data_IF_962061892133
#
_entry.id   IF_962061892133
#
_cell.length_a   1.000
_cell.length_b   1.000
_cell.length_c   1.000
_cell.angle_alpha   90.00
_cell.angle_beta   90.00
_cell.angle_gamma   90.00
#
_symmetry.space_group_name_H-M   'P 1'
#
loop_
_entity.id
_entity.type
_entity.pdbx_description
1 polymer ?
#
# COMPACT_ATOMS: atom_id res chain seq x y z
N UNK A 1 3.64 8.41 35.69
CA UNK A 1 2.35 9.05 34.40
C UNK A 1 2.69 8.34 33.46
N UNK A 2 1.81 8.23 33.80
CA UNK A 2 0.76 6.83 32.45
C UNK A 2 0.84 7.67 30.96
N UNK A 3 1.50 7.37 29.92
CA UNK A 3 1.91 7.96 29.11
C UNK A 3 0.49 7.16 28.40
N UNK A 4 -0.80 8.09 27.97
CA UNK A 4 -1.42 7.31 27.00
C UNK A 4 -0.93 7.03 25.82
N UNK A 5 -1.57 5.94 25.67
CA UNK A 5 -0.94 5.32 23.81
C UNK A 5 -1.19 6.35 22.88
N UNK A 6 -0.94 6.94 22.16
CA UNK A 6 -1.23 7.98 20.94
C UNK A 6 -2.57 7.15 20.18
N UNK A 7 -3.42 8.16 19.79
CA UNK A 7 -4.51 7.76 19.10
C UNK A 7 -3.94 7.07 17.34
N UNK A 8 -4.53 5.38 17.25
CA UNK A 8 -4.02 4.69 16.34
C UNK A 8 -4.87 5.06 15.07
N UNK A 9 -4.61 5.09 13.94
CA UNK A 9 -5.99 4.95 12.50
C UNK A 9 -6.59 3.50 13.16
N UNK A 10 -7.51 3.57 12.89
CA UNK A 10 -8.61 2.31 12.89
C UNK A 10 -9.35 2.20 11.91
N UNK A 11 -9.72 0.89 10.70
CA UNK A 11 -10.21 0.53 10.17
C UNK A 11 -11.76 0.85 10.60
N UNK A 12 -12.74 1.37 9.72
CA UNK A 12 -14.16 1.45 9.60
C UNK A 12 -14.65 0.88 8.51
N UNK A 13 -15.52 0.30 8.39
CA UNK A 13 -16.26 -0.18 7.59
C UNK A 13 -18.28 0.10 7.74
N UNK A 14 -18.65 0.98 8.66
CA UNK A 14 -19.65 1.18 8.92
C UNK A 14 -20.38 2.05 7.55
N UNK A 15 -19.37 2.95 7.23
CA UNK A 15 -19.75 3.94 5.73
C UNK A 15 -19.82 3.57 4.24
N UNK A 16 -19.57 1.98 4.18
CA UNK A 16 -19.50 1.71 3.21
C UNK A 16 -20.37 0.15 3.18
N UNK A 17 -21.44 0.50 1.75
CA UNK A 17 -22.33 -0.81 1.44
C UNK A 17 -22.48 -1.42 0.20
N UNK A 18 -22.74 -2.55 0.28
CA UNK A 18 -23.24 -2.97 -0.88
C UNK A 18 -24.64 -3.37 -1.13
N UNK A 19 -25.27 -2.97 -2.23
CA UNK A 19 -26.67 -3.74 -2.05
C UNK A 19 -26.79 -4.67 -3.00
N UNK A 20 -27.44 -5.90 -2.87
CA UNK A 20 -26.68 -7.19 -4.13
C UNK A 20 -27.93 -8.13 -3.35
N UNK A 21 -28.42 -8.79 -4.72
CA UNK A 21 -28.94 -10.11 -4.79
C UNK A 21 -28.72 -11.20 -3.52
N UNK A 22 -29.92 -11.91 -3.22
CA UNK A 22 -29.73 -13.21 -1.76
C UNK A 22 -28.81 -13.84 -3.13
N UNK A 23 -28.77 -14.14 -4.46
CA UNK A 23 -28.15 -15.27 -5.27
C UNK A 23 -26.60 -14.99 -5.49
N UNK A 24 -26.15 -13.63 -4.91
CA UNK A 24 -24.61 -13.40 -5.30
C UNK A 24 -24.38 -13.59 -3.58
N UNK A 25 -24.93 -14.09 -2.87
CA UNK A 25 -24.33 -13.74 -1.48
C UNK A 25 -22.66 -14.94 -0.86
N UNK A 26 -23.39 -16.16 -1.98
CA UNK A 26 -21.90 -17.13 -1.84
C UNK A 26 -20.92 -16.40 -2.88
N UNK A 27 -21.04 -15.32 -3.57
CA UNK A 27 -19.71 -14.43 -4.56
C UNK A 27 -18.62 -14.24 -3.90
N UNK A 28 -17.45 -14.46 -3.64
CA UNK A 28 -16.26 -14.43 -2.95
C UNK A 28 -16.23 -12.77 -2.35
N UNK A 29 -16.56 -11.85 -3.67
CA UNK A 29 -16.24 -10.64 -3.49
C UNK A 29 -17.55 -9.87 -2.52
N UNK A 30 -18.47 -10.42 -2.41
CA UNK A 30 -20.30 -9.94 -1.61
C UNK A 30 -19.87 -11.02 0.34
N UNK A 31 -19.12 -11.90 -0.03
CA UNK A 31 -18.85 -12.75 0.72
C UNK A 31 -17.77 -11.80 1.71
N UNK A 32 -16.85 -11.62 0.97
CA UNK A 32 -15.50 -10.92 1.50
C UNK A 32 -15.76 -9.26 1.99
N UNK A 33 -16.86 -9.06 1.52
CA UNK A 33 -16.59 -7.42 1.05
C UNK A 33 -16.58 -6.55 2.09
N UNK A 34 -15.69 -5.21 2.27
CA UNK A 34 -15.41 -4.70 3.46
C UNK A 34 -16.29 -3.94 3.41
N UNK A 35 -17.84 -3.84 4.29
CA UNK A 35 -18.60 -3.24 4.82
C UNK A 35 -19.98 -4.27 5.17
N UNK A 36 -21.08 -3.37 5.18
CA UNK A 36 -22.58 -4.13 5.18
C UNK A 36 -22.36 -4.59 3.64
N UNK A 37 -23.57 -5.73 4.15
CA UNK A 37 -24.17 -6.16 2.65
C UNK A 37 -25.52 -6.17 2.81
N UNK A 38 -26.66 -5.49 2.09
CA UNK A 38 -27.84 -5.83 2.61
C UNK A 38 -28.57 -6.05 1.01
N UNK A 39 -30.06 -6.53 1.10
CA UNK A 39 -30.37 -6.82 -0.43
C UNK A 39 -31.35 -5.68 -1.09
N UNK A 40 -31.82 -5.64 -1.99
CA UNK A 40 -32.68 -4.57 -2.61
C UNK A 40 -34.06 -4.22 -2.14
N UNK A 41 -34.18 -5.47 -1.33
CA UNK A 41 -35.70 -5.31 -0.87
C UNK A 41 -35.06 -4.37 0.40
N UNK A 42 -34.35 -4.75 1.55
CA UNK A 42 -33.60 -3.65 2.58
C UNK A 42 -33.38 -2.33 2.53
N UNK A 43 -32.80 -2.18 0.78
CA UNK A 43 -32.53 -1.16 0.20
C UNK A 43 -33.35 -0.29 -0.10
N UNK A 44 -34.88 -0.86 -0.89
CA UNK A 44 -35.84 -0.08 -1.00
C UNK A 44 -36.97 0.16 0.06
N UNK A 45 -36.80 -0.32 1.12
CA UNK A 45 -37.52 -0.09 2.29
C UNK A 45 -37.56 1.47 3.06
N UNK A 46 -36.42 1.52 2.47
CA UNK A 46 -35.55 2.89 3.28
C UNK A 46 -35.01 2.94 4.42
N UNK A 47 -34.84 1.99 5.67
CA UNK A 47 -34.81 1.61 6.83
C UNK A 47 -32.73 2.47 6.73
N UNK A 48 -32.07 2.23 5.45
CA UNK A 48 -30.62 2.21 6.01
C UNK A 48 -30.34 3.78 5.28
N UNK A 49 -29.98 4.26 6.42
CA UNK A 49 -29.27 5.96 5.95
C UNK A 49 -28.33 5.58 5.17
N UNK A 50 -28.18 6.60 4.31
CA UNK A 50 -27.09 6.42 2.84
C UNK A 50 -26.19 7.61 3.23
N UNK A 51 -26.55 8.73 4.09
CA UNK A 51 -25.77 10.28 4.03
C UNK A 51 -24.49 10.03 4.10
N UNK A 52 -23.50 10.22 3.77
CA UNK A 52 -22.03 10.29 3.59
C UNK A 52 -21.77 8.83 3.24
N UNK A 53 -22.51 7.76 2.75
CA UNK A 53 -21.74 6.59 2.29
C UNK A 53 -21.29 6.16 1.17
N UNK A 54 -20.32 5.52 1.31
CA UNK A 54 -20.31 4.71 -0.36
C UNK A 54 -21.19 3.60 -0.34
N UNK A 55 -21.58 3.41 -1.59
CA UNK A 55 -22.37 2.37 -1.96
C UNK A 55 -21.86 1.81 -3.44
N UNK A 56 -21.95 0.31 -3.04
CA UNK A 56 -21.56 -0.27 -4.14
C UNK A 56 -22.89 -0.86 -4.74
N UNK A 57 -23.81 -1.27 -5.87
CA UNK A 57 -24.55 -2.05 -6.90
C UNK A 57 -24.18 -2.98 -7.38
N UNK A 58 -24.98 -3.77 -7.35
CA UNK A 58 -25.19 -5.34 -7.52
C UNK A 58 -26.63 -5.75 -8.13
N UNK A 59 -26.52 -6.76 -9.08
CA UNK A 59 -27.88 -7.00 -9.58
C UNK A 59 -28.63 -6.28 -10.54
N UNK A 60 -29.87 -6.81 -10.75
CA UNK A 60 -30.59 -5.54 -11.62
C UNK A 60 -30.96 -4.71 -11.75
N UNK A 61 -30.39 -3.45 -12.14
CA UNK A 61 -30.87 -2.25 -12.30
C UNK A 61 -31.51 -1.34 -13.31
N UNK A 62 -32.47 -2.56 -13.76
CA UNK A 62 -33.37 -2.59 -14.93
C UNK A 62 -34.61 -1.28 -14.43
N UNK A 63 -34.80 -1.64 -13.09
CA UNK A 63 -35.95 -1.06 -12.17
C UNK A 63 -35.97 0.27 -11.78
N UNK A 64 -35.00 1.03 -11.76
CA UNK A 64 -33.99 1.81 -11.14
C UNK A 64 -34.77 3.25 -10.75
N UNK A 65 -36.50 3.10 -11.49
CA UNK A 65 -37.22 3.97 -10.61
C UNK A 65 -36.57 4.47 -9.41
N UNK A 66 -36.72 3.95 -8.75
CA UNK A 66 -36.56 3.15 -7.38
C UNK A 66 -35.14 3.60 -6.47
N UNK A 67 -34.36 3.77 -6.80
CA UNK A 67 -33.01 4.49 -6.04
C UNK A 67 -32.42 6.15 -6.12
N UNK A 68 -33.40 6.47 -7.31
CA UNK A 68 -32.43 7.97 -7.79
C UNK A 68 -32.51 9.02 -6.80
N UNK A 69 -33.47 9.29 -5.80
CA UNK A 69 -32.84 10.08 -4.72
C UNK A 69 -32.34 9.52 -3.75
N UNK A 70 -32.75 8.75 -3.30
CA UNK A 70 -31.49 8.09 -2.30
C UNK A 70 -30.37 8.09 -2.43
N UNK A 71 -29.75 7.99 -3.84
CA UNK A 71 -28.88 7.51 -4.11
C UNK A 71 -28.04 8.76 -3.80
N UNK A 72 -28.84 9.79 -4.32
CA UNK A 72 -28.27 11.29 -4.09
C UNK A 72 -27.98 12.13 -2.84
N UNK A 73 -28.22 11.50 -1.77
CA UNK A 73 -28.07 11.10 -0.08
C UNK A 73 -26.51 10.39 -0.01
N UNK A 74 -25.79 9.66 -1.20
CA UNK A 74 -24.90 9.01 -1.00
C UNK A 74 -23.46 10.02 -1.45
N UNK A 75 -22.64 9.74 -0.61
CA UNK A 75 -21.51 10.53 -0.83
C UNK A 75 -20.65 10.02 -2.17
N UNK A 76 -20.87 8.65 -2.73
CA UNK A 76 -20.04 8.37 -3.52
C UNK A 76 -20.95 6.88 -3.97
N UNK A 77 -21.30 6.47 -5.18
CA UNK A 77 -21.95 5.28 -5.81
C UNK A 77 -21.52 4.99 -6.86
N UNK A 78 -21.07 3.03 -7.17
CA UNK A 78 -20.20 2.32 -8.08
C UNK A 78 -21.49 1.73 -8.52
N UNK A 79 -21.62 1.43 -9.59
CA UNK A 79 -22.00 -0.21 -10.49
C UNK A 79 -20.79 -1.03 -10.69
N UNK A 80 -20.92 -2.12 -10.06
CA UNK A 80 -20.25 -3.13 -10.30
C UNK A 80 -20.47 -3.92 -11.10
N UNK A 81 -19.56 -3.64 -12.36
CA UNK A 81 -20.15 -4.59 -13.72
C UNK A 81 -20.23 -5.46 -13.55
N UNK A 82 -19.79 -6.64 -13.34
CA UNK A 82 -19.74 -7.82 -13.66
C UNK A 82 -20.67 -8.71 -12.95
N UNK A 83 -21.36 -7.98 -11.88
CA UNK A 83 -22.01 -8.29 -11.17
C UNK A 83 -23.58 -7.50 -11.06
N UNK A 84 -23.37 -6.98 -11.66
CA UNK A 84 -25.01 -5.94 -12.09
C UNK A 84 -25.16 -5.60 -14.01
N UNK A 85 -26.48 -5.94 -14.29
CA UNK A 85 -26.87 -5.34 -15.51
C UNK A 85 -28.19 -4.81 -15.69
N UNK A 86 -28.99 -4.30 -17.20
CA UNK A 86 -29.88 -2.66 -16.70
C UNK A 86 -29.68 -1.63 -16.26
N UNK A 87 -27.88 -1.23 -16.19
CA UNK A 87 -28.49 -0.16 -15.81
C UNK A 87 -27.80 1.01 -17.54
N UNK A 88 -27.82 1.96 -17.11
CA UNK A 88 -27.72 3.12 -18.37
C UNK A 88 -26.35 3.37 -18.29
N UNK A 89 -24.97 2.85 -19.26
CA UNK A 89 -23.83 3.65 -19.07
C UNK A 89 -23.51 4.50 -19.11
N UNK A 90 -24.71 5.62 -19.95
CA UNK A 90 -24.28 7.14 -20.21
C UNK A 90 -25.06 7.84 -18.98
N UNK A 91 -26.21 7.36 -18.23
CA UNK A 91 -27.08 8.28 -16.96
C UNK A 91 -26.01 9.17 -16.10
N UNK A 92 -25.35 10.00 -16.70
CA UNK A 92 -25.04 11.51 -16.41
C UNK A 92 -24.61 11.67 -14.92
N UNK A 93 -23.65 10.76 -14.40
CA UNK A 93 -23.23 11.09 -13.04
C UNK A 93 -23.28 10.86 -12.05
N UNK A 94 -24.23 9.84 -11.89
CA UNK A 94 -25.18 9.58 -10.90
C UNK A 94 -24.20 8.14 -10.12
N UNK A 95 -23.37 7.39 -10.99
CA UNK A 95 -22.70 6.41 -10.39
C UNK A 95 -21.35 6.31 -11.49
N UNK A 96 -20.39 6.21 -10.74
CA UNK A 96 -19.17 5.34 -11.59
C UNK A 96 -19.32 3.90 -11.51
N UNK A 97 -19.12 3.27 -13.21
CA UNK A 97 -18.86 2.05 -13.38
C UNK A 97 -17.61 1.67 -12.96
N UNK A 98 -17.80 0.41 -12.30
CA UNK A 98 -16.09 -0.03 -12.08
C UNK A 98 -15.99 -1.43 -12.00
N UNK A 99 -14.89 -2.10 -12.09
CA UNK A 99 -14.89 -3.53 -12.44
C UNK A 99 -15.04 -4.54 -10.58
N UNK A 100 -15.24 -5.72 -10.93
CA UNK A 100 -14.98 -6.33 -9.85
C UNK A 100 -13.79 -6.62 -9.03
N UNK A 101 -12.56 -6.19 -9.27
CA UNK A 101 -11.12 -5.97 -8.40
C UNK A 101 -10.96 -4.67 -8.27
N UNK A 102 -12.02 -4.38 -8.09
CA UNK A 102 -11.81 -2.23 -7.59
C UNK A 102 -12.71 -2.07 -6.12
N UNK A 103 -13.05 -3.11 -6.15
CA UNK A 103 -14.22 -3.50 -4.83
C UNK A 103 -13.17 -4.19 -3.91
N UNK A 104 -13.72 -3.52 -2.28
CA UNK A 104 -12.50 -3.29 -1.47
C UNK A 104 -13.28 -4.90 -1.04
N UNK A 105 -11.94 -5.42 -0.16
CA UNK A 105 -12.40 -7.25 0.05
C UNK A 105 -11.69 -6.97 1.76
N UNK A 106 -12.23 -6.90 3.37
CA UNK A 106 -11.85 -7.23 4.18
C UNK A 106 -11.25 -8.24 4.31
N UNK A 107 -9.59 -8.37 5.19
CA UNK A 107 -8.78 -8.71 5.36
C UNK A 107 -8.33 -9.02 6.86
N UNK A 108 -9.08 -9.88 6.66
CA UNK A 108 -9.25 -10.69 8.55
C UNK A 108 -9.62 -9.56 9.85
N UNK A 109 -9.80 -8.49 9.37
CA UNK A 109 -10.14 -7.36 10.51
C UNK A 109 -8.57 -5.93 10.10
N UNK A 110 -7.52 -6.83 9.37
CA UNK A 110 -6.29 -6.33 9.69
C UNK A 110 -6.07 -5.21 8.66
N UNK A 111 -6.59 -5.21 7.66
CA UNK A 111 -6.51 -4.36 6.62
C UNK A 111 -7.80 -4.46 5.49
N UNK A 112 -7.86 -3.88 4.20
CA UNK A 112 -8.66 -4.07 3.20
C UNK A 112 -7.92 -3.74 1.30
N UNK A 113 -8.15 -5.00 0.89
CA UNK A 113 -7.31 -5.72 -0.69
C UNK A 113 -8.28 -5.16 -1.21
N UNK A 114 -7.72 -4.51 -2.49
CA UNK A 114 -8.46 -4.16 -3.74
C UNK A 114 -7.51 -5.33 -4.81
N UNK A 115 -8.38 -6.16 -5.34
CA UNK A 115 -7.01 -6.87 -6.31
C UNK A 115 -7.25 -6.20 -7.60
N UNK A 116 -7.34 -4.92 -8.07
CA UNK A 116 -7.61 -4.19 -9.32
C UNK A 116 -8.28 -2.78 -8.97
N UNK A 117 -7.10 -2.37 -7.88
CA UNK A 117 -7.60 -0.61 -7.75
C UNK A 117 -6.86 0.17 -9.07
N UNK A 118 -5.75 -0.30 -9.80
CA UNK A 118 -5.15 0.51 -10.55
C UNK A 118 -5.49 -0.62 -12.15
N UNK A 119 -6.32 0.45 -13.23
CA UNK A 119 -6.52 -0.37 -14.23
C UNK A 119 -5.13 -0.83 -15.15
N UNK A 120 -4.95 -2.06 -15.64
CA UNK A 120 -3.63 -2.42 -16.27
C UNK A 120 -3.50 -1.83 -17.62
N UNK A 121 -4.30 -1.14 -18.22
CA UNK A 121 -4.17 -0.55 -19.28
C UNK A 121 -3.27 0.91 -19.26
N UNK A 122 -3.02 1.55 -17.57
CA UNK A 122 -2.43 2.35 -17.34
C UNK A 122 -0.83 2.61 -17.48
N UNK A 123 -0.46 1.43 -17.75
CA UNK A 123 1.08 1.33 -17.47
C UNK A 123 2.11 2.04 -16.69
N UNK A 124 1.36 1.89 -15.01
CA UNK A 124 2.12 2.47 -14.06
C UNK A 124 3.19 2.20 -14.05
N UNK A 125 3.56 0.91 -14.08
CA UNK A 125 5.13 0.33 -14.18
C UNK A 125 6.16 0.93 -15.13
N UNK A 126 5.36 1.30 -16.64
CA UNK A 126 6.74 2.03 -17.56
C UNK A 126 6.93 3.30 -17.26
N UNK A 127 5.70 3.67 -16.48
CA UNK A 127 5.93 5.50 -16.45
C UNK A 127 6.78 5.45 -15.42
N UNK A 128 6.43 4.60 -13.98
CA UNK A 128 7.42 5.14 -12.94
C UNK A 128 8.73 5.30 -13.04
N UNK A 129 9.07 3.90 -13.78
CA UNK A 129 10.56 3.73 -14.79
C UNK A 129 10.90 4.63 -15.12
N UNK A 130 10.23 5.51 -15.94
CA UNK A 130 10.32 6.45 -17.00
C UNK A 130 10.73 7.84 -16.24
N UNK A 131 9.87 7.99 -15.08
CA UNK A 131 9.79 9.60 -14.43
C UNK A 131 10.72 9.20 -13.35
N UNK A 132 11.55 8.15 -13.15
CA UNK A 132 12.61 7.97 -11.65
C UNK A 132 13.81 7.26 -12.82
N UNK A 133 15.04 7.73 -11.55
CA UNK A 133 16.23 6.99 -11.76
C UNK A 133 16.23 5.85 -10.70
N UNK A 134 16.06 4.76 -10.88
CA UNK A 134 16.39 3.64 -9.73
C UNK A 134 17.44 3.35 -9.86
N UNK A 135 17.98 3.08 -8.41
CA UNK A 135 19.69 2.46 -8.15
C UNK A 135 19.39 1.50 -7.41
N UNK A 136 20.55 0.38 -7.82
CA UNK A 136 20.83 -0.49 -7.22
C UNK A 136 20.88 -1.09 -5.89
N UNK A 137 20.29 -1.55 -5.29
CA UNK A 137 20.16 -2.17 -3.79
C UNK A 137 21.51 -2.56 -3.65
N UNK A 138 22.03 -2.17 -2.10
CA UNK A 138 23.45 -2.10 -1.73
C UNK A 138 23.37 -4.17 -1.37
N UNK A 139 21.96 -4.62 -1.09
CA UNK A 139 22.14 -5.93 -0.55
C UNK A 139 21.97 -6.70 -2.19
N UNK A 140 22.10 -6.28 -3.22
CA UNK A 140 21.74 -6.68 -4.32
C UNK A 140 23.21 -7.37 -5.06
N UNK A 141 24.34 -6.59 -4.23
CA UNK A 141 25.73 -7.41 -4.71
C UNK A 141 26.18 -8.06 -3.81
N UNK A 142 25.22 -9.25 -2.80
CA UNK A 142 25.48 -10.54 -2.33
C UNK A 142 25.51 -11.80 -3.37
N UNK A 143 26.29 -12.46 -3.23
CA UNK A 143 26.29 -13.43 -4.15
C UNK A 143 25.32 -14.65 -4.20
N UNK A 144 24.27 -14.93 -5.43
CA UNK A 144 23.05 -15.85 -5.36
C UNK A 144 21.41 -15.01 -4.79
N UNK A 145 22.16 -13.65 -4.74
CA UNK A 145 20.60 -12.84 -4.53
C UNK A 145 20.20 -11.68 -5.83
N UNK A 146 19.20 -11.99 -6.00
CA UNK A 146 18.42 -11.73 -7.24
C UNK A 146 18.37 -10.02 -7.13
N UNK A 147 18.65 -9.55 -8.16
CA UNK A 147 18.62 -8.01 -8.34
C UNK A 147 17.66 -7.17 -8.23
N UNK A 148 17.84 -6.05 -6.98
CA UNK A 148 16.67 -5.16 -6.75
C UNK A 148 17.38 -3.87 -7.02
N UNK A 149 16.73 -2.99 -7.44
CA UNK A 149 16.72 -1.34 -7.51
C UNK A 149 15.38 -0.54 -6.64
N UNK A 150 16.26 0.49 -6.63
CA UNK A 150 14.90 1.05 -5.30
C UNK A 150 14.67 2.37 -5.67
N UNK A 151 14.52 3.23 -4.89
CA UNK A 151 14.12 4.50 -4.55
C UNK A 151 12.92 5.08 -3.44
N UNK A 152 13.43 6.12 -2.78
CA UNK A 152 12.37 7.17 -2.29
C UNK A 152 11.88 8.30 -3.10
N UNK A 153 10.40 8.70 -2.78
CA UNK A 153 9.78 9.71 -3.29
C UNK A 153 9.02 10.28 -2.45
N UNK A 154 8.98 11.36 -2.68
CA UNK A 154 8.37 12.28 -1.34
C UNK A 154 7.72 13.67 -2.10
N UNK A 155 7.17 14.46 -1.75
CA UNK A 155 6.76 15.74 -2.54
C UNK A 155 7.78 16.54 -1.92
N UNK A 156 8.40 17.41 -3.04
CA UNK A 156 9.24 18.20 -2.49
C UNK A 156 8.81 19.82 -2.99
N UNK A 157 8.75 20.21 -2.01
CA UNK A 157 8.10 21.77 -2.91
C UNK A 157 9.76 22.80 -1.92
N UNK A 158 9.83 23.81 -2.83
CA UNK A 158 10.72 24.94 -3.67
C UNK A 158 10.48 26.23 -2.79
N UNK A 159 11.52 26.59 -1.44
CA UNK A 159 10.84 28.14 -0.77
C UNK A 159 11.96 28.83 -0.76
N UNK A 160 12.41 29.96 -2.09
CA UNK A 160 13.43 30.22 -2.42
C UNK A 160 14.49 29.28 -2.39
N UNK A 161 15.85 29.45 -2.00
CA UNK A 161 16.72 28.61 -2.23
C UNK A 161 17.04 27.23 -1.23
N UNK A 162 15.46 26.77 -0.28
CA UNK A 162 15.27 25.96 0.46
C UNK A 162 14.06 25.21 -0.16
N UNK A 163 14.69 23.69 -0.23
CA UNK A 163 13.80 22.36 -0.39
C UNK A 163 13.24 21.74 0.99
N UNK A 164 11.96 21.50 0.80
CA UNK A 164 11.47 20.89 1.74
C UNK A 164 10.78 19.75 1.52
N UNK A 165 11.25 18.60 2.32
CA UNK A 165 10.95 17.10 2.06
C UNK A 165 10.71 15.90 3.24
N UNK A 166 10.08 14.98 2.92
CA UNK A 166 10.01 14.49 4.21
C UNK A 166 11.16 13.29 3.79
N UNK A 167 11.34 12.55 5.21
CA UNK A 167 12.81 11.62 5.57
C UNK A 167 11.96 9.94 5.56
N UNK A 168 12.89 8.82 5.38
CA UNK A 168 12.52 7.82 6.02
C UNK A 168 13.92 7.15 6.07
N UNK A 169 14.82 7.45 7.60
CA UNK A 169 15.68 7.29 7.98
C UNK A 169 16.62 5.91 8.53
N UNK A 170 15.55 5.11 7.88
CA UNK A 170 15.95 3.51 8.73
C UNK A 170 16.30 2.26 7.73
N UNK A 171 17.19 2.93 6.40
CA UNK A 171 17.56 1.81 5.69
C UNK A 171 19.15 2.44 5.07
N UNK A 172 19.59 1.18 5.12
CA UNK A 172 21.33 1.73 4.37
C UNK A 172 21.67 0.78 3.20
N UNK A 173 19.95 0.31 2.67
CA UNK A 173 20.40 0.12 1.01
C UNK A 173 20.11 0.79 0.06
N UNK A 174 19.99 1.98 0.35
CA UNK A 174 19.73 3.13 -0.66
C UNK A 174 20.89 4.48 -0.40
N UNK A 175 21.69 4.37 -1.37
CA UNK A 175 22.93 5.23 -1.62
C UNK A 175 22.54 6.94 -1.92
N UNK A 176 21.84 7.01 -2.88
CA UNK A 176 21.34 8.07 -3.49
C UNK A 176 19.83 8.69 -3.11
N UNK A 177 20.06 10.62 -3.49
CA UNK A 177 19.09 11.23 -2.73
C UNK A 177 16.94 10.45 -3.02
N UNK A 178 16.44 11.32 -2.30
CA UNK A 178 15.18 11.22 -2.34
C UNK A 178 14.92 11.98 -3.35
N UNK A 179 13.87 12.06 -4.15
CA UNK A 179 13.38 12.23 -5.43
C UNK A 179 12.12 13.23 -5.38
N UNK A 180 11.29 13.73 -5.84
CA UNK A 180 10.18 14.32 -5.98
C UNK A 180 9.12 13.50 -6.58
N UNK A 181 8.35 13.71 -6.63
CA UNK A 181 6.87 13.22 -7.10
C UNK A 181 6.79 13.13 -8.55
N UNK A 182 6.31 12.36 -9.35
CA UNK A 182 6.31 12.54 -10.51
C UNK A 182 5.29 12.81 -10.87
N UNK A 183 4.48 12.76 -11.92
CA UNK A 183 2.57 13.06 -12.35
C UNK A 183 2.20 11.45 -12.21
N UNK A 184 2.91 10.44 -11.74
CA UNK A 184 2.11 9.33 -11.82
C UNK A 184 2.11 9.40 -10.26
N UNK A 185 3.23 9.39 -9.67
CA UNK A 185 3.07 9.03 -8.04
C UNK A 185 1.84 10.16 -7.52
N UNK A 186 1.83 11.17 -7.77
CA UNK A 186 0.82 12.16 -7.44
C UNK A 186 -0.20 12.09 -7.63
N UNK A 187 -0.67 11.12 -9.17
CA UNK A 187 -1.84 10.91 -8.80
C UNK A 187 -2.27 9.25 -8.22
N UNK A 188 -1.50 8.25 -8.19
CA UNK A 188 -1.68 7.44 -7.33
C UNK A 188 -1.62 7.35 -5.75
N UNK A 189 -0.79 8.13 -4.83
CA UNK A 189 -1.10 8.87 -3.93
C UNK A 189 -2.21 9.58 -3.29
N UNK A 190 -2.67 10.88 -4.62
CA UNK A 190 -4.29 11.21 -4.46
C UNK A 190 -5.06 10.01 -4.68
N UNK A 191 -4.93 9.01 -5.27
CA UNK A 191 -6.10 8.37 -5.32
C UNK A 191 -6.20 7.32 -3.93
N UNK A 192 -4.95 6.64 -3.85
CA UNK A 192 -4.96 6.32 -2.33
C UNK A 192 -5.29 6.64 -1.14
N UNK A 193 -4.99 8.39 -1.22
CA UNK A 193 -5.50 9.44 0.15
C UNK A 193 -7.37 9.58 0.55
N UNK A 194 -7.51 9.38 -1.13
CA UNK A 194 -9.15 9.08 -1.42
C UNK A 194 -9.61 8.28 -0.70
N UNK A 195 -9.21 6.86 -0.76
CA UNK A 195 -9.33 5.72 -1.08
C UNK A 195 -9.51 5.44 0.84
N UNK A 196 -8.35 5.31 1.41
CA UNK A 196 -7.65 5.74 2.47
C UNK A 196 -9.03 6.64 3.57
N UNK A 197 -9.57 7.65 3.59
CA UNK A 197 -10.82 8.43 3.64
C UNK A 197 -11.62 7.08 4.06
N UNK A 198 -12.01 6.72 3.32
CA UNK A 198 -12.96 5.78 3.20
C UNK A 198 -13.31 4.51 4.21
N UNK A 199 -11.73 4.18 4.29
CA UNK A 199 -11.28 2.87 5.14
C UNK A 199 -11.12 3.52 6.32
N UNK A 200 -10.30 3.93 7.12
CA UNK A 200 -9.79 4.36 8.13
C UNK A 200 -10.54 5.89 8.69
N UNK A 201 -10.13 6.09 9.78
CA UNK A 201 -10.43 7.06 10.57
C UNK A 201 -9.69 7.51 11.32
N UNK A 202 -9.42 8.48 11.73
CA UNK A 202 -7.98 8.88 12.70
C UNK A 202 -6.86 8.90 11.84
N UNK A 203 -6.58 8.86 10.56
CA UNK A 203 -5.22 8.62 9.87
C UNK A 203 -4.58 9.91 9.42
N UNK A 204 -3.44 9.63 9.33
CA UNK A 204 -2.44 10.73 8.29
C UNK A 204 -2.20 9.99 7.32
N UNK A 205 -1.95 11.32 6.39
CA UNK A 205 -2.33 11.05 4.85
C UNK A 205 -0.94 10.31 4.31
N UNK A 206 -0.68 9.34 3.54
CA UNK A 206 0.03 8.75 2.96
C UNK A 206 1.17 10.14 1.77
N UNK A 207 2.03 9.88 2.03
CA UNK A 207 2.96 11.05 1.33
C UNK A 207 4.57 10.85 1.21
N UNK A 208 4.80 9.69 0.99
CA UNK A 208 5.83 8.82 0.88
C UNK A 208 5.89 7.44 0.33
N UNK A 209 6.69 7.67 -0.52
CA UNK A 209 6.67 6.01 -1.39
C UNK A 209 8.22 5.40 -1.39
N UNK A 210 8.15 3.95 -0.88
CA UNK A 210 9.66 3.17 -1.52
C UNK A 210 8.79 2.53 -2.55
N UNK A 211 9.74 3.14 -3.89
CA UNK A 211 9.32 2.41 -5.30
C UNK A 211 10.05 0.93 -5.49
N UNK A 212 10.30 -0.56 -5.59
CA UNK A 212 11.37 -0.86 -5.76
C UNK A 212 10.98 -2.31 -6.90
N UNK A 213 12.09 -2.50 -8.28
CA UNK A 213 12.00 -3.36 -9.01
C UNK A 213 12.75 -4.54 -8.49
N UNK A 214 11.80 -5.51 -8.56
CA UNK A 214 12.24 -7.03 -8.35
C UNK A 214 12.52 -7.72 -9.58
N UNK A 215 14.28 -7.74 -9.76
CA UNK A 215 15.05 -8.33 -11.15
C UNK A 215 14.93 -10.10 -10.78
N UNK A 216 14.49 -10.61 -11.89
CA UNK A 216 14.73 -12.19 -11.50
C UNK A 216 16.06 -12.19 -12.56
N UNK A 217 16.73 -13.22 -12.29
CA UNK A 217 18.22 -14.06 -12.61
C UNK A 217 17.70 -14.98 -13.03
N UNK A 218 18.04 -15.29 -14.74
CA UNK A 218 17.84 -16.31 -15.44
C UNK A 218 19.27 -17.83 -14.63
N UNK A 219 19.08 -18.72 -15.31
CA UNK A 219 19.84 -19.71 -14.99
C UNK A 219 20.91 -19.37 -16.67
N UNK A 220 22.26 -19.48 -16.03
CA UNK A 220 23.48 -19.83 -16.76
C UNK A 220 24.38 -20.87 -16.37
N UNK A 221 25.24 -20.59 -17.28
CA UNK A 221 26.22 -21.72 -17.24
C UNK A 221 27.00 -21.56 -16.04
N UNK A 222 26.84 -22.65 -15.01
CA UNK A 222 27.71 -22.35 -13.51
C UNK A 222 27.30 -22.05 -12.59
N UNK A 223 25.69 -20.92 -13.01
CA UNK A 223 24.92 -20.04 -11.78
C UNK A 223 23.26 -20.83 -12.16
N UNK A 224 22.94 -20.96 -10.69
CA UNK A 224 21.49 -21.17 -10.92
C UNK A 224 20.43 -19.71 -10.12
N UNK A 225 19.30 -20.25 -11.66
CA UNK A 225 18.53 -19.18 -11.16
C UNK A 225 18.32 -18.47 -9.91
N UNK A 226 18.07 -16.98 -9.90
CA UNK A 226 17.59 -16.59 -8.66
C UNK A 226 16.58 -16.04 -8.93
N UNK A 227 15.56 -15.85 -7.67
CA UNK A 227 14.87 -15.21 -7.88
C UNK A 227 14.33 -13.76 -7.18
N UNK A 228 13.81 -12.82 -7.15
CA UNK A 228 13.92 -11.59 -6.18
C UNK A 228 12.74 -11.93 -4.83
N UNK A 229 13.07 -11.78 -3.60
CA UNK A 229 12.11 -11.93 -2.46
C UNK A 229 12.50 -11.28 -0.91
N UNK A 230 11.79 -11.15 -0.17
CA UNK A 230 12.30 -9.77 0.86
C UNK A 230 11.88 -11.41 2.08
N UNK A 231 12.89 -10.54 2.69
CA UNK A 231 12.50 -11.89 4.25
C UNK A 231 11.94 -11.57 5.16
N UNK A 232 11.16 -12.27 6.26
CA UNK A 232 9.87 -11.53 7.29
C UNK A 232 10.86 -10.42 7.76
N UNK A 233 10.02 -9.88 7.63
CA UNK A 233 10.47 -8.65 8.39
C UNK A 233 9.28 -7.76 8.67
N UNK A 234 8.76 -6.44 9.78
CA UNK A 234 8.50 -5.47 10.30
C UNK A 234 8.56 -4.30 9.50
N UNK A 235 8.23 -2.94 8.93
CA UNK A 235 8.58 -2.01 8.64
C UNK A 235 8.94 -1.13 9.66
N UNK A 236 10.12 -0.28 9.84
CA UNK A 236 10.82 0.28 10.62
C UNK A 236 9.57 1.47 10.65
N UNK A 237 9.11 1.90 11.92
CA UNK A 237 8.18 3.29 11.97
C UNK A 237 8.70 4.12 12.78
N UNK A 238 10.13 4.45 13.34
CA UNK A 238 10.65 5.20 13.69
C UNK A 238 10.00 7.06 13.09
N UNK A 239 10.15 6.98 11.64
CA UNK A 239 9.56 8.13 11.42
C UNK A 239 8.04 8.57 10.83
N UNK A 240 7.52 7.61 11.18
CA UNK A 240 5.90 7.43 11.17
C UNK A 240 4.65 7.57 12.34
N UNK A 241 3.77 8.16 12.21
CA UNK A 241 2.99 9.16 13.18
C UNK A 241 1.82 7.71 14.21
N UNK A 242 1.95 7.61 14.80
CA UNK A 242 0.90 6.41 15.65
C UNK A 242 -0.03 5.89 14.73
N UNK A 243 -1.06 6.70 14.17
CA UNK A 243 -1.95 7.01 13.46
C UNK A 243 -1.79 6.86 12.19
N UNK A 244 -0.10 6.52 11.51
CA UNK A 244 -0.34 6.11 10.24
C UNK A 244 -0.82 4.86 9.37
N UNK A 245 -0.58 4.45 8.12
CA UNK A 245 -1.55 4.10 7.03
C UNK A 245 0.16 3.54 6.12
N UNK A 246 -0.38 1.75 5.78
CA UNK A 246 0.68 2.04 4.86
C UNK A 246 -0.54 1.50 3.66
N UNK A 247 0.27 1.77 2.59
CA UNK A 247 -0.57 0.96 0.85
C UNK A 247 1.01 0.23 0.59
N UNK A 248 0.37 -1.16 0.29
CA UNK A 248 0.87 -1.92 -0.95
C UNK A 248 0.78 -2.03 -1.89
N UNK A 249 1.51 -1.19 -2.99
CA UNK A 249 1.02 -1.14 -4.69
C UNK A 249 1.68 -2.43 -5.31
N UNK A 250 0.95 -2.82 -5.89
CA UNK A 250 1.78 -3.87 -7.06
C UNK A 250 1.36 -3.62 -8.82
N UNK A 251 1.95 -3.48 -9.41
CA UNK A 251 3.02 -3.27 -10.77
C UNK A 251 3.24 -4.58 -11.26
N UNK A 252 3.16 -5.14 -12.41
CA UNK A 252 3.84 -5.52 -13.27
C UNK A 252 4.03 -5.76 -14.59
N UNK A 253 5.73 -6.02 -15.26
CA UNK A 253 6.39 -5.61 -17.16
C UNK A 253 5.77 -6.95 -17.23
N UNK A 254 5.64 -6.83 -18.39
CA UNK A 254 5.93 -8.21 -19.15
C UNK A 254 4.48 -9.76 -19.03
N UNK A 255 3.69 -9.28 -18.81
CA UNK A 255 2.61 -10.32 -18.23
C UNK A 255 2.24 -10.86 -19.65
N UNK A 256 2.40 -10.53 -20.60
CA UNK A 256 2.04 -11.58 -22.37
C UNK A 256 2.07 -12.97 -21.74
N UNK A 257 3.58 -13.26 -21.60
CA UNK A 257 3.36 -15.45 -21.19
C UNK A 257 2.58 -15.68 -20.28
N UNK A 258 1.63 -15.08 -19.78
CA UNK A 258 0.79 -15.44 -18.69
C UNK A 258 -1.00 -15.68 -19.15
N UNK A 259 -1.41 -16.35 -18.65
CA UNK A 259 -3.07 -16.30 -18.71
C UNK A 259 -3.85 -16.32 -17.25
N UNK A 260 -4.95 -15.98 -17.15
CA UNK A 260 -5.48 -15.99 -16.31
C UNK A 260 -5.79 -17.00 -15.59
N UNK A 261 -5.76 -17.31 -14.66
CA UNK A 261 -6.03 -18.54 -13.87
C UNK A 261 -7.50 -19.11 -13.73
N UNK A 262 -8.10 -20.59 -14.08
CA UNK A 262 -9.21 -20.76 -14.36
C UNK A 262 -10.28 -20.38 -12.79
N UNK A 263 -9.67 -20.31 -11.68
CA UNK A 263 -10.01 -20.28 -10.15
C UNK A 263 -10.10 -18.98 -9.40
N UNK A 264 -8.99 -18.03 -10.70
CA UNK A 264 -9.00 -16.26 -10.45
C UNK A 264 -8.44 -15.84 -11.26
N UNK A 265 -9.56 -14.90 -11.81
CA UNK A 265 -9.70 -14.00 -13.37
C UNK A 265 -8.43 -13.01 -13.09
N UNK A 266 -8.10 -12.40 -11.38
CA UNK A 266 -7.06 -11.59 -11.11
C UNK A 266 -5.71 -12.04 -11.14
N UNK A 267 -5.29 -13.40 -11.03
CA UNK A 267 -4.55 -14.27 -11.04
C UNK A 267 -3.77 -14.67 -12.64
N UNK A 268 -2.36 -14.50 -12.67
CA UNK A 268 -2.01 -14.75 -13.83
C UNK A 268 -0.78 -16.09 -13.92
N UNK A 269 -0.88 -17.14 -14.56
CA UNK A 269 0.04 -18.10 -14.41
C UNK A 269 0.02 -19.34 -15.91
N UNK A 270 0.82 -20.07 -15.69
CA UNK A 270 1.39 -21.26 -16.67
C UNK A 270 0.42 -22.51 -16.01
N UNK A 271 -0.10 -23.30 -16.80
CA UNK A 271 -0.46 -24.85 -16.36
C UNK A 271 -1.36 -24.76 -15.23
N UNK A 272 -2.01 -23.46 -14.93
CA UNK A 272 -2.29 -23.71 -13.58
C UNK A 272 -1.55 -23.53 -12.02
N UNK A 273 0.12 -23.33 -12.39
CA UNK A 273 0.32 -22.20 -11.86
C UNK A 273 0.61 -20.65 -11.53
N UNK A 274 0.52 -19.92 -10.34
CA UNK A 274 0.51 -18.96 -10.65
C UNK A 274 1.70 -18.63 -10.84
N UNK A 275 2.30 -17.45 -11.79
CA UNK A 275 2.89 -16.09 -11.96
C UNK A 275 3.55 -14.85 -10.85
N UNK A 276 2.29 -14.62 -10.24
CA UNK A 276 2.41 -13.43 -9.62
C UNK A 276 3.30 -13.69 -7.90
N UNK A 277 3.90 -12.40 -7.56
CA UNK A 277 4.15 -12.65 -6.08
C UNK A 277 3.16 -12.70 -5.02
N UNK A 278 3.75 -13.66 -4.16
CA UNK A 278 3.01 -13.35 -2.49
C UNK A 278 3.56 -12.69 -1.39
N UNK A 279 2.66 -12.01 -0.68
CA UNK A 279 2.84 -11.21 -0.01
C UNK A 279 2.06 -11.76 1.68
N UNK A 280 2.86 -12.62 2.32
CA UNK A 280 2.87 -13.45 3.19
C UNK A 280 3.13 -12.67 4.73
N UNK A 281 1.97 -12.78 5.70
CA UNK A 281 1.97 -11.84 7.01
C UNK A 281 2.33 -13.62 7.67
N UNK A 282 3.19 -13.47 8.63
CA UNK A 282 2.89 -14.09 10.32
C UNK A 282 2.98 -13.18 11.28
N UNK A 283 1.90 -13.54 12.60
CA UNK A 283 2.19 -13.44 13.92
C UNK A 283 2.92 -13.19 14.63
N UNK A 284 3.92 -12.31 14.84
CA UNK A 284 4.92 -12.15 15.70
C UNK A 284 5.05 -13.00 17.14
N UNK A 285 4.05 -12.77 17.32
CA UNK A 285 3.43 -13.57 19.07
C UNK A 285 1.85 -13.63 19.07
N UNK A 286 1.83 -15.04 19.70
CA UNK A 286 0.53 -15.63 20.12
C UNK A 286 -0.23 -13.90 20.49
N UNK A 287 -1.42 -13.38 20.45
CA UNK A 287 -1.42 -12.12 20.85
C UNK A 287 -2.72 -12.44 22.16
N UNK A 288 -2.93 -12.05 23.11
CA UNK A 288 -3.61 -12.21 23.89
C UNK A 288 -5.00 -11.56 23.38
N UNK A 289 -6.23 -11.30 24.00
CA UNK A 289 -7.36 -11.67 22.79
C UNK A 289 -7.32 -10.67 22.68
N UNK A 290 -7.86 -10.21 21.18
CA UNK A 290 -8.53 -8.78 20.32
C UNK A 290 -10.41 -8.58 20.49
N UNK A 291 -10.88 -7.54 20.53
CA UNK A 291 -12.19 -7.47 20.53
C UNK A 291 -12.94 -8.00 19.32
N UNK A 292 -12.12 -8.60 18.53
CA UNK A 292 -13.04 -8.48 17.10
C UNK A 292 -12.79 -10.66 16.79
N UNK A 293 -11.78 -10.85 18.28
CA UNK A 293 -12.08 -12.51 17.76
C UNK A 293 -9.85 -12.75 18.01
N UNK A 294 -8.93 -13.68 18.18
CA UNK A 294 -7.85 -14.06 17.87
C UNK A 294 -7.43 -13.98 16.29
N UNK A 295 -6.70 -12.56 16.17
CA UNK A 295 -6.04 -12.32 14.43
C UNK A 295 -5.62 -13.63 13.97
N UNK A 296 -5.71 -14.21 12.38
CA UNK A 296 -5.08 -15.61 12.28
C UNK A 296 -3.47 -15.13 12.48
N UNK A 297 -3.02 -16.45 13.04
CA UNK A 297 -1.48 -16.95 13.09
C UNK A 297 -0.49 -16.79 11.87
N UNK A 298 -1.28 -16.86 10.69
CA UNK A 298 -0.41 -16.23 9.15
C UNK A 298 -1.69 -16.00 7.84
N UNK A 299 -1.89 -15.80 7.09
CA UNK A 299 -2.17 -15.12 6.16
C UNK A 299 -1.18 -15.04 4.71
N UNK A 300 -2.02 -15.05 3.42
CA UNK A 300 -1.46 -14.51 2.62
C UNK A 300 -2.30 -13.89 1.28
N UNK A 301 -1.29 -12.85 0.64
CA UNK A 301 -2.20 -12.05 -0.52
C UNK A 301 -1.43 -12.26 -1.72
N UNK A 302 -2.45 -12.61 -2.68
CA UNK A 302 -1.64 -12.59 -4.12
C UNK A 302 -1.35 -11.59 -4.54
N UNK A 303 -0.68 -10.67 -5.22
CA UNK A 303 -0.56 -9.31 -5.50
C UNK A 303 -0.53 -9.36 -6.75
N UNK A 304 -1.90 -9.08 -7.50
CA UNK A 304 -2.55 -9.16 -8.46
C UNK A 304 -1.65 -7.97 -9.10
N UNK A 305 -1.71 -7.95 -10.34
CA UNK A 305 -1.60 -6.80 -11.01
C UNK A 305 -2.81 -5.60 -11.30
N UNK A 306 -2.19 -4.39 -10.38
CA UNK A 306 -2.96 -3.21 -10.53
C UNK A 306 -3.54 -2.91 -8.74
N UNK A 307 -3.60 -4.38 -7.86
CA UNK A 307 -3.31 -4.36 -6.54
C UNK A 307 -3.18 -3.38 -5.73
N UNK A 308 -3.81 -3.14 -4.95
CA UNK A 308 -3.97 -2.49 -3.59
C UNK A 308 -4.24 -3.04 -2.01
N UNK A 309 -2.91 -2.89 -1.39
CA UNK A 309 -3.64 -3.32 0.11
C UNK A 309 -3.06 -2.47 1.34
N UNK A 310 -4.22 -1.44 1.70
CA UNK A 310 -4.18 -0.47 2.63
C UNK A 310 -4.42 -0.96 3.97
N UNK A 311 -3.33 -0.88 5.20
CA UNK A 311 -3.49 -1.19 6.16
C UNK A 311 -2.96 -0.18 7.26
N UNK A 312 -3.55 -0.04 8.94
CA UNK A 312 -2.80 0.90 9.68
C UNK A 312 -1.56 0.20 10.33
N UNK A 313 -0.35 1.04 10.87
CA UNK A 313 0.11 0.47 11.28
C UNK A 313 0.40 -0.45 12.93
N UNK A 314 -0.78 -0.34 13.04
CA UNK A 314 -1.48 -1.48 14.08
C UNK A 314 -0.78 -3.02 13.86
N UNK A 315 -1.28 -3.02 12.35
CA UNK A 315 -1.42 -4.31 11.29
C UNK A 315 0.37 -4.58 11.61
N UNK A 316 1.17 -3.74 11.03
CA UNK A 316 2.54 -4.28 10.78
C UNK A 316 3.21 -4.20 12.51
N UNK A 317 2.30 -3.86 13.33
CA UNK A 317 3.03 -4.15 14.44
C UNK A 317 2.87 -5.78 15.14
N UNK A 318 1.64 -6.08 14.46
CA UNK A 318 1.46 -7.14 15.00
C UNK A 318 1.96 -8.46 14.26
N UNK A 319 2.31 -7.96 13.17
CA UNK A 319 2.67 -9.25 11.68
C UNK A 319 4.05 -8.75 11.61
N UNK A 320 4.68 -9.56 10.82
CA UNK A 320 5.69 -9.51 10.10
C UNK A 320 5.04 -9.85 8.45
N UNK A 321 5.98 -9.48 7.60
CA UNK A 321 5.38 -9.88 6.43
C UNK A 321 6.84 -10.36 5.28
N UNK A 322 6.70 -10.64 4.43
CA UNK A 322 7.87 -11.53 3.51
C UNK A 322 7.10 -11.29 2.10
N UNK A 323 7.78 -10.84 0.85
CA UNK A 323 7.59 -11.11 -0.29
C UNK A 323 8.38 -12.53 -0.87
N UNK A 324 7.51 -13.83 -1.02
CA UNK A 324 8.14 -15.01 -2.24
C UNK A 324 7.88 -14.83 -3.20
N UNK A 325 8.39 -15.09 -4.07
CA UNK A 325 8.16 -15.11 -5.91
C UNK A 325 7.19 -16.67 -5.81
N UNK A 326 6.69 -16.41 -7.26
CA UNK A 326 5.85 -17.82 -7.64
C UNK A 326 7.10 -18.82 -7.95
N UNK A 327 6.20 -19.97 -7.57
CA UNK A 327 7.06 -21.20 -7.69
C UNK A 327 7.50 -21.60 -9.11
N UNK A 328 7.62 -20.94 -10.33
CA UNK A 328 7.48 -20.99 -11.53
C UNK A 328 9.52 -20.72 -11.72
N UNK A 329 9.56 -21.09 -13.02
CA UNK A 329 11.13 -20.81 -13.25
C UNK A 329 11.23 -18.84 -13.67
N UNK A 330 12.58 -18.42 -13.52
CA UNK A 330 12.44 -17.55 -13.10
C UNK A 330 12.40 -16.42 -14.76
N UNK A 331 12.47 -17.54 -15.77
CA UNK A 331 12.11 -16.97 -17.16
C UNK A 331 10.69 -17.03 -17.55
N UNK A 332 9.62 -17.56 -16.74
CA UNK A 332 8.34 -17.13 -16.83
C UNK A 332 7.60 -16.58 -15.88
N UNK A 333 8.56 -15.65 -15.23
CA UNK A 333 8.32 -14.48 -13.94
C UNK A 333 8.37 -13.29 -14.96
N UNK A 334 7.16 -12.15 -14.48
CA UNK A 334 7.06 -11.03 -14.84
C UNK A 334 7.99 -10.00 -14.10
N UNK A 335 8.37 -9.15 -14.68
CA UNK A 335 9.23 -8.35 -13.83
C UNK A 335 8.25 -7.65 -12.37
N UNK A 336 8.26 -7.71 -11.07
CA UNK A 336 7.52 -6.57 -10.62
C UNK A 336 8.05 -5.12 -9.70
N UNK A 337 7.33 -4.38 -10.17
CA UNK A 337 7.51 -3.42 -9.37
C UNK A 337 6.72 -3.33 -8.29
N UNK A 338 7.16 -3.27 -6.59
CA UNK A 338 6.31 -2.99 -5.57
C UNK A 338 6.71 -1.42 -5.28
N UNK A 339 5.58 -0.98 -5.08
CA UNK A 339 5.24 0.18 -4.67
C UNK A 339 4.58 0.58 -3.29
N UNK A 340 5.25 0.71 -2.13
CA UNK A 340 4.96 1.11 -1.21
C UNK A 340 4.74 2.12 -0.59
N UNK A 341 3.58 2.42 -0.42
CA UNK A 341 3.43 4.06 0.22
C UNK A 341 3.11 4.31 1.42
N UNK A 342 3.51 5.44 2.68
CA UNK A 342 3.23 5.35 3.64
C UNK A 342 3.12 7.04 4.14
N UNK A 343 2.73 7.15 5.52
CA UNK A 343 3.00 8.42 6.05
C UNK A 343 4.08 8.83 6.93
N UNK A 344 4.83 9.64 6.87
CA UNK A 344 5.64 10.09 7.26
C UNK A 344 5.52 11.51 7.97
N UNK A 345 5.88 11.53 9.29
CA UNK A 345 6.21 12.79 10.14
C UNK A 345 7.25 13.53 10.57
N UNK A 346 8.45 12.60 9.73
CA UNK A 346 9.89 13.43 9.68
C UNK A 346 9.93 14.34 8.57
N UNK A 347 9.22 15.65 8.80
CA UNK A 347 10.17 16.58 7.87
C UNK A 347 11.49 17.26 8.01
N UNK A 348 11.99 17.45 6.25
CA UNK A 348 13.45 18.15 6.42
C UNK A 348 13.29 19.02 5.91
N UNK A 349 14.47 20.07 5.32
CA UNK A 349 14.96 21.12 4.76
C UNK A 349 16.33 20.59 4.29
N UNK A 350 16.38 20.46 3.02
CA UNK A 350 17.74 20.95 2.30
C UNK A 350 18.01 22.06 1.95
N UNK A 351 19.26 23.07 2.86
CA UNK A 351 19.32 24.37 2.17
C UNK A 351 21.51 24.78 3.01
N UNK A 352 21.68 25.31 1.74
CA UNK A 352 22.93 25.76 1.78
C UNK A 352 24.23 24.37 1.90
N UNK A 353 23.57 23.58 1.20
CA UNK A 353 24.53 22.15 0.74
C UNK A 353 24.25 20.73 1.89
N UNK A 354 23.34 21.60 3.22
CA UNK A 354 23.30 20.39 4.38
C UNK A 354 21.85 20.51 4.60
N UNK A 355 21.19 18.77 4.87
CA UNK A 355 20.00 18.73 5.27
C UNK A 355 19.96 18.70 6.81
N UNK A 356 18.46 19.58 6.96
CA UNK A 356 18.44 20.08 8.26
C UNK A 356 16.97 19.05 9.03
N UNK A 357 16.54 18.83 9.87
CA UNK A 357 15.43 17.83 10.44
C UNK A 357 14.19 19.16 10.88
N UNK A 358 12.90 19.29 10.78
CA UNK A 358 12.20 20.61 11.35
C UNK A 358 11.57 19.69 12.76
N UNK A 359 11.73 20.53 13.80
CA UNK A 359 11.46 19.91 15.17
C UNK A 359 10.52 20.83 15.07
N UNK A 360 10.01 21.35 16.57
CA UNK A 360 8.88 22.12 17.20
C UNK A 360 9.67 23.33 17.65
N UNK A 361 11.29 23.56 17.45
CA UNK A 361 11.62 24.90 17.65
C UNK A 361 12.39 24.96 15.95
N UNK A 362 14.07 25.46 16.07
CA UNK A 362 14.18 25.74 15.00
C UNK A 362 15.29 24.30 14.31
N UNK A 363 15.21 24.68 12.85
CA UNK A 363 15.55 23.15 12.06
C UNK A 363 16.97 22.95 12.73
N UNK A 364 17.18 21.65 13.07
CA UNK A 364 18.40 20.87 13.71
C UNK A 364 19.28 20.27 12.75
N UNK A 365 20.34 20.36 12.56
CA UNK A 365 21.51 19.84 11.23
C UNK A 365 21.00 18.19 11.11
N UNK A 366 20.96 17.40 10.46
CA UNK A 366 20.92 16.05 10.19
C UNK A 366 22.42 15.44 10.39
N UNK A 367 22.67 15.14 11.27
CA UNK A 367 23.76 14.55 12.08
C UNK A 367 23.82 13.45 11.76
N UNK A 368 25.86 13.12 11.65
CA UNK A 368 26.45 12.09 11.17
C UNK A 368 26.17 10.62 11.98
N UNK A 369 25.37 9.76 11.93
CA UNK A 369 25.59 8.67 12.98
C UNK A 369 26.52 7.72 13.07
N UNK A 370 26.45 7.83 14.68
CA UNK A 370 27.70 7.54 15.57
C UNK A 370 27.76 5.89 15.92
N UNK A 371 28.62 5.28 15.76
CA UNK A 371 28.56 3.34 16.24
C UNK A 371 27.35 3.09 17.53
N UNK A 372 27.57 4.12 18.26
CA UNK A 372 26.15 3.96 19.91
C UNK A 372 25.18 4.12 19.28
N UNK A 373 25.10 5.41 18.44
CA UNK A 373 23.80 5.63 17.81
C UNK A 373 22.93 4.29 17.49
N UNK A 374 23.81 4.19 15.97
CA UNK A 374 23.76 3.00 15.39
C UNK A 374 23.03 1.73 16.20
N UNK A 375 24.22 1.20 16.65
CA UNK A 375 23.56 -0.30 17.36
C UNK A 375 22.40 0.17 18.16
N UNK A 376 22.54 1.27 19.18
CA UNK A 376 20.93 1.67 19.81
C UNK A 376 19.77 1.63 18.96
N UNK A 377 19.52 1.64 17.63
CA UNK A 377 18.61 2.00 16.53
C UNK A 377 18.58 0.80 16.25
N UNK A 378 19.81 0.32 15.69
CA UNK A 378 19.80 -1.74 15.15
C UNK A 378 18.82 -2.44 16.19
N UNK A 379 19.09 -2.28 18.18
CA UNK A 379 18.79 -2.78 18.62
C UNK A 379 17.03 -2.86 19.07
N UNK A 380 16.30 -1.28 18.84
CA UNK A 380 14.94 -0.96 18.66
C UNK A 380 14.16 -1.84 17.31
N UNK A 381 14.59 -1.97 16.02
CA UNK A 381 14.54 -2.16 15.14
C UNK A 381 14.14 -3.80 15.39
N UNK A 382 15.24 -4.12 15.71
CA UNK A 382 15.02 -5.79 16.04
C UNK A 382 13.89 -6.30 17.30
N UNK A 383 13.89 -4.73 17.58
CA UNK A 383 12.70 -5.16 19.14
C UNK A 383 11.24 -5.15 18.35
N UNK A 384 11.22 -4.30 17.48
CA UNK A 384 9.64 -3.57 16.51
C UNK A 384 9.53 -5.05 15.65
N UNK A 385 10.64 -5.75 15.40
CA UNK A 385 10.64 -7.10 14.69
C UNK A 385 10.39 -8.08 15.21
N UNK A 386 10.25 -8.41 16.35
CA UNK A 386 10.02 -9.35 17.32
C UNK A 386 8.33 -9.35 18.30
N UNK A 387 8.56 -7.97 18.61
CA UNK A 387 7.40 -7.82 19.46
C UNK A 387 6.03 -7.43 18.59
N UNK A 388 4.61 -7.24 19.29
CA UNK A 388 3.74 -6.33 19.27
C UNK A 388 3.90 -5.16 19.54
N UNK A 389 4.60 -4.70 20.36
CA UNK A 389 4.74 -3.42 21.41
C UNK A 389 4.94 -2.36 20.81
N UNK A 390 4.84 -1.13 20.81
CA UNK A 390 5.10 -0.09 20.43
C UNK A 390 6.30 0.60 21.21
N UNK A 391 6.84 0.73 20.07
CA UNK A 391 8.45 1.17 20.63
C UNK A 391 8.28 2.86 19.96
N UNK A 392 8.91 3.65 21.51
CA UNK A 392 8.48 4.49 21.46
C UNK A 392 10.68 5.42 20.82
N UNK A 393 10.82 5.87 20.30
CA UNK A 393 12.22 6.39 19.22
C UNK A 393 12.08 7.65 19.70
N UNK A 394 11.59 8.40 20.40
CA UNK A 394 11.72 9.42 20.76
C UNK A 394 12.27 10.59 19.76
N UNK A 395 13.19 11.45 20.30
CA UNK A 395 13.50 12.43 19.51
C UNK A 395 15.72 12.25 19.49
N UNK A 396 15.69 10.44 19.85
CA UNK A 396 16.73 10.60 20.01
C UNK A 396 17.88 10.20 18.83
N UNK A 397 17.18 10.20 17.74
CA UNK A 397 18.41 9.55 16.67
C UNK A 397 18.27 10.63 15.64
N UNK A 398 19.40 12.07 15.99
CA UNK A 398 18.80 13.22 14.69
C UNK A 398 19.62 12.62 13.82
N UNK A 399 20.04 11.50 13.17
CA UNK A 399 20.76 10.77 12.32
C UNK A 399 19.90 10.24 11.43
N UNK A 400 20.10 10.18 9.78
CA UNK A 400 19.51 8.95 8.80
C UNK A 400 20.85 7.86 8.56
N UNK A 401 20.20 6.15 8.55
CA UNK A 401 21.15 5.23 8.11
C UNK A 401 20.98 5.15 6.74
N UNK A 402 20.20 6.38 5.40
CA UNK A 402 20.33 6.74 3.97
C UNK A 402 21.55 7.61 4.07
N UNK A 403 22.55 7.34 3.27
CA UNK A 403 23.19 8.59 2.88
C UNK A 403 22.74 9.31 1.93
N UNK A 404 21.89 8.83 0.94
CA UNK A 404 21.22 9.59 0.47
C UNK A 404 20.45 10.65 1.12
N UNK A 405 19.79 10.67 2.73
CA UNK A 405 19.54 11.82 3.27
C UNK A 405 20.27 13.36 3.50
N UNK A 406 21.69 12.91 2.92
CA UNK A 406 22.72 14.12 3.46
C UNK A 406 22.57 14.90 2.31
N UNK A 407 22.10 14.34 1.06
CA UNK A 407 22.13 14.99 0.00
C UNK A 407 20.77 15.82 -0.66
N UNK A 408 20.88 16.73 -1.38
CA UNK A 408 19.78 17.63 -1.85
C UNK A 408 18.97 16.20 -2.44
N UNK A 409 18.01 16.57 -2.31
CA UNK A 409 16.53 15.95 -3.17
C UNK A 409 16.90 16.07 -4.41
N UNK A 410 16.37 15.02 -5.54
CA UNK A 410 16.45 14.99 -6.93
C UNK A 410 14.99 15.64 -7.09
N UNK A 411 14.84 16.97 -7.36
CA UNK A 411 13.49 17.98 -8.46
C UNK A 411 13.34 17.29 -9.95
N UNK A 412 11.78 17.32 -9.78
CA UNK A 412 11.76 17.33 -11.27
C UNK A 412 11.49 19.08 -11.76
N UNK A 413 12.41 19.48 -12.54
CA UNK A 413 11.97 20.18 -13.59
C UNK A 413 10.74 20.36 -14.40
N UNK A 414 9.80 21.21 -13.72
CA UNK A 414 8.73 21.77 -14.53
C UNK A 414 8.90 22.14 -15.90
N UNK A 415 9.06 21.59 -16.57
CA UNK A 415 9.80 22.56 -17.86
C UNK A 415 8.04 23.22 -18.37
#
# INVERSE_FOLDING_TARGET
>A
MSTAEPAEARIEDADTIMVAPSALRDHDVVRDFFGSVITPEDFASGATDLARKTVYLCGDLSGSGTGGRRLDAAARVFVVRELSHGYDEDAGGRWDLIGLGRVPLRVHGVGVYYRRFFEPGADHFGRISAEHAFQSLTESDKPATAHRSGIYLTPVTRHGDELHFRLLRCSTNLSGPTEDFGPTDTRIVEALNREAATVFRNHAPLNHVLAQIYHNTLATEGRKQSKAKISAHADKTKDMPAHGIMAFCTFYDRLDGLRPLAEDAFDFGVKGASGLTRLHFRLKEPSAQHDGGAPPAQFTLTLHPGSVFLMPLSTNRLYTHAIRPSPLDAESLPTRLGYVVRCLSAEAVHKNGRTFLKTAGDPAPLEQPTPAGMDELRRLYAEENRTSSFIDYGDRFPFSMNTGDYLAPAVHDLG
#
